data_IF_405868675894
#
_entry.id   IF_405868675894
#
_cell.length_a   1.000
_cell.length_b   1.000
_cell.length_c   1.000
_cell.angle_alpha   90.00
_cell.angle_beta   90.00
_cell.angle_gamma   90.00
#
_symmetry.space_group_name_H-M   'P 1'
#
loop_
_entity.id
_entity.type
_entity.pdbx_description
1 polymer ?
2 non-polymer ?
3 water ?
#
# COMPACT_ATOMS: atom_id res chain seq x y z
N UNK A 4 -0.78 13.57 16.73
CA UNK A 4 -0.97 12.50 17.72
C UNK A 4 -0.47 11.14 17.21
N UNK A 5 -0.94 10.74 16.03
CA UNK A 5 -0.40 9.54 15.38
C UNK A 5 0.27 10.00 14.09
N UNK A 6 1.14 9.17 13.54
CA UNK A 6 1.79 9.48 12.27
C UNK A 6 1.08 8.68 11.17
N UNK A 7 0.55 9.39 10.16
CA UNK A 7 -0.24 8.75 9.12
C UNK A 7 0.55 8.69 7.83
N UNK A 8 0.35 7.60 7.08
CA UNK A 8 0.89 7.48 5.73
C UNK A 8 -0.22 6.96 4.82
N UNK A 9 -0.37 7.52 3.62
CA UNK A 9 -1.33 6.96 2.64
C UNK A 9 -0.58 5.99 1.76
N UNK A 10 -1.09 4.76 1.62
CA UNK A 10 -0.42 3.76 0.79
C UNK A 10 -1.36 3.27 -0.31
N UNK A 11 -0.93 3.42 -1.55
CA UNK A 11 -1.74 3.03 -2.69
C UNK A 11 -1.12 1.86 -3.44
N UNK A 12 -1.99 1.10 -4.11
CA UNK A 12 -1.55 0.01 -4.99
C UNK A 12 -2.66 -0.32 -5.99
N UNK A 13 -2.29 -1.04 -7.04
CA UNK A 13 -3.30 -1.55 -7.96
C UNK A 13 -3.71 -2.96 -7.60
N UNK A 14 -4.97 -3.13 -7.20
CA UNK A 14 -5.49 -4.45 -6.83
C UNK A 14 -6.67 -4.84 -7.72
N UNK A 15 -6.50 -5.92 -8.47
CA UNK A 15 -7.49 -6.36 -9.48
C UNK A 15 -8.03 -5.23 -10.35
N UNK A 16 -7.15 -4.43 -10.93
CA UNK A 16 -7.60 -3.34 -11.81
C UNK A 16 -8.41 -2.22 -11.13
N UNK A 17 -8.29 -2.08 -9.82
CA UNK A 17 -8.76 -0.87 -9.14
C UNK A 17 -7.59 -0.27 -8.38
N UNK A 18 -7.49 1.06 -8.37
CA UNK A 18 -6.49 1.73 -7.53
C UNK A 18 -7.06 1.84 -6.13
N UNK A 19 -6.34 1.33 -5.14
CA UNK A 19 -6.82 1.44 -3.77
C UNK A 19 -5.86 2.33 -3.02
N UNK A 20 -6.36 3.02 -2.00
CA UNK A 20 -5.52 3.91 -1.21
C UNK A 20 -5.94 3.77 0.24
N UNK A 21 -5.00 3.34 1.09
CA UNK A 21 -5.27 3.15 2.52
C UNK A 21 -4.52 4.12 3.42
N UNK A 22 -5.23 4.62 4.43
CA UNK A 22 -4.60 5.42 5.49
C UNK A 22 -4.06 4.48 6.55
N UNK A 23 -2.73 4.43 6.72
CA UNK A 23 -2.14 3.57 7.74
C UNK A 23 -1.69 4.46 8.88
N UNK A 24 -1.93 4.03 10.12
CA UNK A 24 -1.60 4.82 11.30
C UNK A 24 -0.47 4.17 12.10
N UNK A 25 0.47 4.98 12.60
CA UNK A 25 1.56 4.47 13.42
C UNK A 25 1.76 5.41 14.62
N UNK A 26 2.33 4.90 15.72
CA UNK A 26 2.60 5.77 16.88
C UNK A 26 3.59 6.91 16.59
N UNK A 27 4.50 6.71 15.65
CA UNK A 27 5.42 7.75 15.22
C UNK A 27 5.92 7.31 13.86
N UNK A 28 6.82 8.07 13.25
CA UNK A 28 7.28 7.74 11.90
C UNK A 28 7.78 6.30 11.84
N UNK A 29 7.16 5.47 10.98
CA UNK A 29 7.60 4.07 10.96
C UNK A 29 8.92 3.86 10.25
N UNK A 30 9.58 2.75 10.54
CA UNK A 30 10.70 2.31 9.71
C UNK A 30 10.17 1.77 8.40
N UNK A 31 11.02 1.73 7.38
CA UNK A 31 10.61 1.17 6.10
C UNK A 31 10.15 -0.29 6.26
N UNK A 32 10.85 -1.08 7.09
CA UNK A 32 10.43 -2.46 7.34
C UNK A 32 9.05 -2.54 7.99
N UNK A 33 8.80 -1.67 8.97
CA UNK A 33 7.53 -1.60 9.68
C UNK A 33 6.39 -1.21 8.72
N UNK A 34 6.64 -0.16 7.94
CA UNK A 34 5.71 0.33 6.92
C UNK A 34 5.41 -0.78 5.92
N UNK A 35 6.45 -1.48 5.48
CA UNK A 35 6.28 -2.50 4.45
C UNK A 35 5.41 -3.64 4.97
N UNK A 36 5.66 -4.07 6.21
CA UNK A 36 4.88 -5.14 6.81
C UNK A 36 3.41 -4.72 6.97
N UNK A 37 3.19 -3.48 7.40
CA UNK A 37 1.84 -2.94 7.57
C UNK A 37 1.11 -2.87 6.23
N UNK A 38 1.80 -2.38 5.21
CA UNK A 38 1.23 -2.28 3.86
C UNK A 38 0.93 -3.65 3.25
N UNK A 39 1.85 -4.60 3.37
CA UNK A 39 1.60 -5.93 2.82
C UNK A 39 0.42 -6.62 3.50
N UNK A 40 0.28 -6.41 4.80
CA UNK A 40 -0.84 -6.98 5.52
C UNK A 40 -2.14 -6.36 5.00
N UNK A 41 -2.19 -5.03 4.90
CA UNK A 41 -3.42 -4.35 4.46
C UNK A 41 -3.82 -4.76 3.04
N UNK A 42 -2.85 -4.80 2.13
CA UNK A 42 -3.15 -5.15 0.75
C UNK A 42 -3.48 -6.63 0.59
N UNK A 43 -2.88 -7.48 1.43
CA UNK A 43 -3.18 -8.91 1.38
C UNK A 43 -4.60 -9.10 1.85
N UNK A 44 -5.00 -8.33 2.87
CA UNK A 44 -6.39 -8.37 3.34
C UNK A 44 -7.36 -7.90 2.27
N UNK A 45 -6.98 -6.85 1.53
CA UNK A 45 -7.80 -6.37 0.42
C UNK A 45 -7.91 -7.42 -0.69
N UNK A 46 -6.79 -8.04 -1.08
CA UNK A 46 -6.85 -9.15 -2.04
C UNK A 46 -7.81 -10.26 -1.60
N UNK A 47 -7.73 -10.68 -0.34
CA UNK A 47 -8.58 -11.76 0.16
C UNK A 47 -10.06 -11.40 0.04
N UNK A 48 -10.37 -10.16 0.40
CA UNK A 48 -11.74 -9.64 0.35
C UNK A 48 -12.26 -9.57 -1.08
N UNK A 49 -11.42 -9.10 -2.00
CA UNK A 49 -11.85 -8.82 -3.39
C UNK A 49 -11.72 -10.02 -4.34
N UNK A 50 -11.02 -11.06 -3.91
CA UNK A 50 -10.67 -12.18 -4.78
C UNK A 50 -11.90 -12.75 -5.46
N UNK A 51 -11.91 -12.75 -6.79
CA UNK A 51 -12.99 -13.36 -7.58
C UNK A 51 -12.97 -14.87 -7.35
N UNK A 52 -14.10 -15.57 -7.36
CA UNK A 52 -14.03 -16.99 -7.00
C UNK A 52 -13.29 -17.84 -8.04
N UNK A 53 -12.92 -17.21 -9.16
CA UNK A 53 -12.06 -17.87 -10.15
C UNK A 53 -10.56 -17.53 -10.07
N UNK A 54 -10.13 -16.99 -8.93
CA UNK A 54 -8.72 -16.64 -8.74
C UNK A 54 -8.23 -17.34 -7.47
N UNK A 55 -7.07 -18.00 -7.55
CA UNK A 55 -6.50 -18.71 -6.40
C UNK A 55 -6.05 -17.72 -5.34
N UNK A 56 -6.08 -18.15 -4.09
CA UNK A 56 -5.68 -17.31 -2.97
C UNK A 56 -4.21 -16.92 -3.09
N UNK A 57 -3.89 -15.68 -2.74
CA UNK A 57 -2.51 -15.23 -2.79
C UNK A 57 -2.31 -13.98 -1.93
N UNK A 58 -1.05 -13.61 -1.72
CA UNK A 58 -0.71 -12.50 -0.84
C UNK A 58 -0.20 -11.35 -1.68
N UNK A 59 -0.15 -10.16 -1.09
CA UNK A 59 0.49 -9.03 -1.74
C UNK A 59 1.98 -9.06 -1.40
N UNK A 60 2.84 -8.93 -2.41
CA UNK A 60 4.28 -8.87 -2.18
C UNK A 60 4.84 -7.57 -2.73
N UNK A 61 5.41 -6.75 -1.85
CA UNK A 61 5.98 -5.46 -2.23
C UNK A 61 7.33 -5.65 -2.93
N UNK A 62 7.54 -4.96 -4.05
CA UNK A 62 8.81 -5.05 -4.78
C UNK A 62 9.59 -3.73 -4.83
N UNK A 63 8.85 -2.62 -4.84
CA UNK A 63 9.42 -1.27 -4.83
C UNK A 63 8.37 -0.35 -4.23
N UNK A 64 8.79 0.57 -3.38
CA UNK A 64 7.88 1.56 -2.83
C UNK A 64 8.37 2.91 -3.29
N UNK A 65 7.47 3.71 -3.85
CA UNK A 65 7.79 5.11 -4.14
C UNK A 65 6.97 6.06 -3.28
N UNK A 66 7.51 7.25 -3.04
CA UNK A 66 6.82 8.30 -2.30
C UNK A 66 6.67 9.49 -3.23
N UNK A 67 5.51 10.14 -3.21
CA UNK A 67 5.42 11.38 -3.96
C UNK A 67 6.00 12.48 -3.08
N UNK A 68 7.12 13.05 -3.52
CA UNK A 68 7.83 14.08 -2.75
C UNK A 68 7.35 15.46 -3.19
N UNK A 69 6.62 16.16 -2.33
CA UNK A 69 6.11 17.47 -2.69
C UNK A 69 7.22 18.49 -2.79
N UNK A 70 8.32 18.30 -2.06
CA UNK A 70 9.47 19.22 -2.18
C UNK A 70 10.11 19.19 -3.57
N UNK A 71 10.21 18.00 -4.16
CA UNK A 71 10.78 17.83 -5.49
C UNK A 71 9.69 17.75 -6.57
N UNK A 72 8.43 17.79 -6.14
CA UNK A 72 7.28 17.51 -7.01
C UNK A 72 7.51 16.36 -8.00
N UNK A 73 7.91 15.21 -7.47
CA UNK A 73 8.04 14.01 -8.27
C UNK A 73 8.01 12.78 -7.38
N UNK A 74 7.75 11.64 -8.00
CA UNK A 74 7.82 10.36 -7.33
C UNK A 74 9.29 9.93 -7.22
N UNK A 75 9.69 9.56 -6.00
CA UNK A 75 11.04 9.06 -5.72
C UNK A 75 10.97 7.71 -5.01
N UNK A 76 12.03 6.90 -5.11
CA UNK A 76 12.07 5.64 -4.38
C UNK A 76 12.14 5.89 -2.88
N UNK A 77 11.45 5.06 -2.10
CA UNK A 77 11.58 5.15 -0.65
C UNK A 77 12.77 4.30 -0.20
N UNK A 78 13.86 4.96 0.16
CA UNK A 78 15.14 4.30 0.43
C UNK A 78 15.68 4.58 1.84
N UNK A 79 15.36 5.74 2.40
CA UNK A 79 15.91 6.17 3.68
C UNK A 79 14.83 6.34 4.73
N UNK A 80 15.26 6.33 5.99
CA UNK A 80 14.35 6.37 7.12
C UNK A 80 13.98 7.79 7.54
N UNK A 81 14.36 8.78 6.73
CA UNK A 81 14.03 10.18 6.99
C UNK A 81 13.35 10.86 5.79
N UNK A 82 12.72 10.06 4.94
CA UNK A 82 11.96 10.60 3.81
C UNK A 82 10.47 10.79 4.14
N UNK A 83 9.89 9.85 4.88
CA UNK A 83 8.46 9.92 5.20
C UNK A 83 8.07 11.19 5.96
N UNK A 84 6.98 11.81 5.52
CA UNK A 84 6.37 12.93 6.24
C UNK A 84 4.92 12.59 6.50
N UNK A 85 4.32 13.25 7.48
CA UNK A 85 2.95 12.94 7.83
C UNK A 85 1.98 13.16 6.67
N UNK A 86 1.19 12.12 6.42
CA UNK A 86 0.15 12.07 5.41
C UNK A 86 0.72 12.10 4.01
N UNK A 87 2.00 11.76 3.87
CA UNK A 87 2.57 11.62 2.54
C UNK A 87 1.91 10.45 1.80
N UNK A 88 2.00 10.48 0.47
CA UNK A 88 1.42 9.44 -0.38
C UNK A 88 2.50 8.51 -0.92
N UNK A 89 2.33 7.21 -0.68
CA UNK A 89 3.20 6.16 -1.21
C UNK A 89 2.46 5.32 -2.26
N UNK A 90 3.21 4.75 -3.19
CA UNK A 90 2.65 3.74 -4.09
C UNK A 90 3.52 2.50 -4.03
N UNK A 91 2.91 1.33 -3.94
CA UNK A 91 3.68 0.11 -3.76
C UNK A 91 3.51 -0.81 -4.97
N UNK A 92 4.63 -1.18 -5.60
CA UNK A 92 4.61 -2.12 -6.71
C UNK A 92 4.71 -3.55 -6.20
N UNK A 93 4.30 -4.49 -7.05
CA UNK A 93 4.57 -5.92 -6.84
C UNK A 93 5.42 -6.47 -7.99
N UNK A 94 6.08 -7.63 -7.77
CA UNK A 94 6.75 -8.24 -8.93
C UNK A 94 5.69 -8.62 -9.94
N UNK A 95 6.06 -8.77 -11.23
CA UNK A 95 5.08 -9.16 -12.26
C UNK A 95 4.26 -10.40 -11.87
N UNK A 96 2.95 -10.34 -12.11
CA UNK A 96 2.04 -11.40 -11.71
C UNK A 96 0.79 -11.35 -12.58
N UNK A 97 -0.06 -12.38 -12.47
CA UNK A 97 -1.21 -12.57 -13.36
C UNK A 97 -2.42 -11.67 -13.11
N UNK A 98 -2.54 -11.16 -11.89
CA UNK A 98 -3.81 -10.58 -11.47
C UNK A 98 -3.79 -9.10 -11.26
N UNK A 99 -2.61 -8.55 -10.97
CA UNK A 99 -2.51 -7.15 -10.58
C UNK A 99 -1.53 -6.41 -11.47
N UNK A 100 -2.05 -5.51 -12.29
CA UNK A 100 -1.19 -4.74 -13.17
C UNK A 100 -1.36 -3.25 -12.94
N UNK A 101 -0.30 -2.51 -13.23
CA UNK A 101 -0.28 -1.08 -13.03
C UNK A 101 -1.29 -0.38 -13.92
N UNK A 102 -1.86 0.70 -13.41
CA UNK A 102 -2.73 1.56 -14.21
C UNK A 102 -2.46 2.99 -13.79
N UNK A 103 -2.80 3.92 -14.67
CA UNK A 103 -2.68 5.33 -14.31
C UNK A 103 -4.03 5.82 -13.84
N UNK A 104 -4.89 4.90 -13.39
CA UNK A 104 -6.13 5.32 -12.75
C UNK A 104 -5.73 6.13 -11.53
N UNK A 105 -6.42 7.24 -11.29
CA UNK A 105 -6.01 8.14 -10.22
C UNK A 105 -6.12 7.48 -8.84
N UNK A 106 -5.26 7.92 -7.94
CA UNK A 106 -5.30 7.46 -6.57
C UNK A 106 -6.49 8.11 -5.85
N UNK A 107 -7.40 7.28 -5.32
CA UNK A 107 -8.62 7.78 -4.67
C UNK A 107 -8.33 8.27 -3.27
N UNK A 108 -9.27 9.02 -2.67
CA UNK A 108 -9.13 9.43 -1.27
C UNK A 108 -8.89 8.22 -0.37
N UNK A 109 -7.93 8.34 0.54
CA UNK A 109 -7.55 7.24 1.42
C UNK A 109 -8.69 6.77 2.32
N UNK A 110 -8.78 5.45 2.52
CA UNK A 110 -9.74 4.87 3.46
C UNK A 110 -9.03 4.00 4.49
N UNK A 111 -9.70 3.75 5.61
CA UNK A 111 -9.20 2.78 6.58
C UNK A 111 -9.03 1.43 5.91
N UNK A 112 -7.91 0.75 6.21
CA UNK A 112 -7.62 -0.57 5.66
C UNK A 112 -8.57 -1.63 6.21
N UNK A 113 -8.68 -2.77 5.52
CA UNK A 113 -9.57 -3.85 5.95
C UNK A 113 -9.33 -4.22 7.41
N UNK A 114 -10.39 -4.63 8.11
CA UNK A 114 -10.30 -4.89 9.54
C UNK A 114 -9.76 -6.28 9.84
N UNK A 115 -9.80 -7.17 8.86
CA UNK A 115 -9.36 -8.53 9.06
C UNK A 115 -9.08 -9.15 7.72
N UNK A 116 -8.63 -10.41 7.74
CA UNK A 116 -8.56 -11.24 6.54
C UNK A 116 -9.81 -12.11 6.44
N UNK A 117 -9.74 -13.19 5.66
CA UNK A 117 -10.90 -14.09 5.49
C UNK A 117 -10.67 -15.42 6.22
N UNK A 118 -11.63 -15.81 7.06
CA UNK A 118 -11.52 -17.03 7.88
C UNK A 118 -11.37 -18.31 7.06
X LIG B 1 -13.24 7.34 0.64
X LIG B 1 -13.81 6.59 -0.41
X LIG B 1 -12.90 6.41 1.79
X LIG B 1 -13.62 5.20 1.67
X LIG B 1 -13.20 7.04 3.15
X LIG B 1 -12.22 8.03 3.42
#
# INVERSE_FOLDING_TARGET
>A
GSHMAFLVQVAADIFNNKVNFELSFPSRPSISELTRSAETAFSNEISLRRPDNVPSHKFHSSKIKMYDEELNKWVDLIREDQLTDYCQLYVFQPPNEWHKESQKEIPPAMKPPSSGQRHSAGG
>B hetero
1 GOL C1 O1 C2 O2 C3 O3
#
